data_IF_213812364987
#
_entry.id   IF_213812364987
#
_cell.length_a   1.000
_cell.length_b   1.000
_cell.length_c   1.000
_cell.angle_alpha   90.00
_cell.angle_beta   90.00
_cell.angle_gamma   90.00
#
_symmetry.space_group_name_H-M   'P 1'
#
loop_
_entity.id
_entity.type
_entity.pdbx_description
1 polymer ?
#
# COMPACT_ATOMS: atom_id res chain seq x y z
N UNK A 1 -60.63 28.20 -10.94
CA UNK A 1 -59.27 27.61 -11.32
C UNK A 1 -58.81 27.47 -10.79
N UNK A 2 -58.37 26.23 -11.20
CA UNK A 2 -56.87 25.21 -11.26
C UNK A 2 -56.95 23.76 -11.12
N UNK A 3 -56.91 22.99 -12.20
CA UNK A 3 -57.04 21.67 -11.96
C UNK A 3 -54.94 20.81 -11.25
N UNK A 4 -54.92 20.72 -10.06
CA UNK A 4 -54.51 20.33 -9.66
C UNK A 4 -54.80 18.37 -9.96
N UNK A 5 -53.93 17.96 -10.88
CA UNK A 5 -53.91 16.54 -11.50
C UNK A 5 -52.58 16.04 -10.34
N UNK A 6 -52.89 15.25 -9.50
CA UNK A 6 -52.12 14.25 -9.35
C UNK A 6 -51.52 13.44 -10.39
N UNK A 7 -49.92 13.90 -10.86
CA UNK A 7 -49.46 13.20 -11.93
C UNK A 7 -47.78 12.99 -11.95
N UNK A 8 -47.13 12.27 -11.43
CA UNK A 8 -46.01 11.96 -11.44
C UNK A 8 -45.12 12.07 -10.22
N UNK A 9 -44.28 11.03 -10.05
CA UNK A 9 -42.68 10.78 -9.66
C UNK A 9 -41.98 12.13 -10.18
N UNK A 10 -41.52 12.55 -10.02
CA UNK A 10 -40.40 13.70 -10.68
C UNK A 10 -39.58 13.83 -9.06
N UNK A 11 -38.49 12.61 -9.23
CA UNK A 11 -36.91 12.96 -8.52
C UNK A 11 -36.84 14.30 -9.22
N UNK A 12 -36.96 15.36 -8.48
CA UNK A 12 -36.45 16.50 -8.20
C UNK A 12 -34.59 16.20 -7.91
N UNK A 13 -33.98 15.76 -9.24
CA UNK A 13 -32.89 15.99 -9.39
C UNK A 13 -32.10 17.23 -9.45
N UNK A 14 -31.65 17.68 -7.93
CA UNK A 14 -31.42 18.65 -7.34
C UNK A 14 -30.11 19.64 -8.66
N UNK A 15 -30.91 20.29 -9.42
CA UNK A 15 -30.21 21.22 -10.46
C UNK A 15 -28.96 20.90 -10.39
N UNK A 16 -28.13 21.18 -11.60
CA UNK A 16 -26.51 20.66 -11.80
C UNK A 16 -26.07 22.25 -11.97
N UNK A 17 -26.39 23.60 -11.40
CA UNK A 17 -25.19 24.69 -11.24
C UNK A 17 -25.34 25.56 -9.73
N UNK A 18 -24.34 24.47 -9.16
CA UNK A 18 -24.07 24.24 -7.59
C UNK A 18 -22.55 23.83 -7.73
N UNK A 19 -22.21 22.86 -9.13
CA UNK A 19 -21.07 22.20 -9.53
C UNK A 19 -19.47 22.63 -10.39
N UNK A 20 -19.48 23.92 -10.72
CA UNK A 20 -18.76 24.20 -11.52
C UNK A 20 -17.22 24.45 -9.90
N UNK A 21 -17.09 24.25 -8.92
CA UNK A 21 -16.50 24.38 -7.93
C UNK A 21 -15.87 23.06 -7.45
N UNK A 22 -16.50 21.91 -7.11
CA UNK A 22 -16.81 20.75 -6.38
C UNK A 22 -16.07 19.46 -7.52
N UNK A 23 -16.11 19.40 -8.82
CA UNK A 23 -16.61 18.75 -9.63
C UNK A 23 -15.27 17.48 -9.65
N UNK A 24 -13.95 17.93 -9.56
CA UNK A 24 -12.69 17.38 -9.72
C UNK A 24 -11.91 18.45 -8.55
N UNK A 25 -11.40 17.78 -7.37
CA UNK A 25 -9.96 18.36 -6.63
C UNK A 25 -10.00 18.98 -5.47
N UNK A 26 -10.12 18.47 -4.55
CA UNK A 26 -9.43 18.78 -3.36
C UNK A 26 -8.79 17.44 -2.30
N UNK A 27 -9.38 16.18 -2.60
CA UNK A 27 -8.56 15.30 -2.15
C UNK A 27 -7.26 15.50 -2.91
N UNK A 28 -6.13 15.30 -2.17
CA UNK A 28 -4.92 15.59 -2.53
C UNK A 28 -4.31 13.98 -2.34
N UNK A 29 -4.15 13.45 -3.42
CA UNK A 29 -3.59 11.85 -3.59
C UNK A 29 -2.28 11.98 -3.69
N UNK A 30 -1.80 10.77 -3.13
CA UNK A 30 -0.42 10.26 -3.02
C UNK A 30 0.05 8.71 -3.34
N UNK A 31 1.09 8.37 -3.61
CA UNK A 31 1.34 7.25 -4.00
C UNK A 31 2.40 6.52 -2.84
N UNK A 32 2.64 5.47 -3.01
CA UNK A 32 3.61 4.80 -1.32
C UNK A 32 4.61 4.18 -2.47
N UNK A 33 5.90 4.83 -1.98
CA UNK A 33 7.39 4.60 -2.76
C UNK A 33 8.15 4.00 -1.65
N UNK A 34 9.41 3.28 -2.04
CA UNK A 34 10.14 3.03 -1.20
C UNK A 34 11.32 2.71 -1.85
N UNK A 35 12.30 2.17 -1.19
CA UNK A 35 13.70 1.66 -1.84
C UNK A 35 14.00 0.08 -0.84
N UNK A 36 14.46 -0.47 -2.24
CA UNK A 36 14.80 -1.92 -1.91
C UNK A 36 16.53 -2.25 -1.91
N UNK A 37 16.64 -2.92 -0.96
CA UNK A 37 17.83 -3.29 -0.63
C UNK A 37 18.25 -4.99 -0.13
N UNK A 38 19.48 -5.42 -0.88
CA UNK A 38 19.58 -6.71 -0.16
C UNK A 38 19.20 -7.36 -0.96
N UNK A 39 18.23 -7.14 -2.21
CA UNK A 39 17.71 -8.46 -2.59
C UNK A 39 18.92 -9.27 -3.28
N UNK A 40 19.42 -10.81 -3.32
CA UNK A 40 20.71 -10.92 -3.58
C UNK A 40 19.95 -11.60 -5.28
N UNK A 41 19.31 -12.73 -5.30
CA UNK A 41 18.34 -13.08 -6.82
C UNK A 41 16.53 -13.44 -6.32
N UNK A 42 15.60 -13.49 -7.61
CA UNK A 42 14.46 -13.58 -7.61
C UNK A 42 13.27 -12.64 -7.31
N UNK A 43 12.45 -12.99 -6.52
CA UNK A 43 11.19 -11.84 -6.77
C UNK A 43 10.84 -11.97 -5.19
N UNK A 44 10.48 -10.52 -4.86
CA UNK A 44 9.49 -10.71 -3.56
C UNK A 44 8.46 -9.89 -3.71
N UNK A 45 7.36 -10.84 -3.20
CA UNK A 45 6.08 -10.07 -3.33
C UNK A 45 5.81 -8.73 -2.13
N UNK A 46 5.60 -7.51 -2.54
CA UNK A 46 4.93 -6.47 -1.43
C UNK A 46 4.03 -6.44 -1.89
N UNK A 47 3.27 -6.16 -0.37
CA UNK A 47 1.43 -5.75 -0.21
C UNK A 47 1.42 -4.46 -0.03
N UNK A 48 0.61 -3.91 -0.43
CA UNK A 48 -0.03 -2.32 0.42
C UNK A 48 -1.66 -2.42 0.15
N UNK A 49 -1.80 -2.49 1.71
CA UNK A 49 -3.24 -2.24 2.37
C UNK A 49 -2.98 -0.93 2.87
N UNK A 50 -4.87 -0.50 1.80
CA UNK A 50 -5.33 0.66 2.19
C UNK A 50 -6.95 0.65 2.70
N UNK A 51 -7.52 1.63 3.10
CA UNK A 51 -9.39 1.52 2.94
C UNK A 51 -9.90 1.21 1.48
N UNK A 52 -9.18 1.52 0.90
CA UNK A 52 -9.65 1.00 -0.76
C UNK A 52 -9.47 -0.15 -0.90
N UNK A 53 -8.54 -1.01 -0.41
CA UNK A 53 -7.97 -2.58 -1.21
C UNK A 53 -6.51 -2.52 -0.87
N UNK A 54 -6.55 -3.92 -1.22
CA UNK A 54 -5.19 -4.47 -1.45
C UNK A 54 -4.64 -4.20 -2.68
N UNK A 55 -3.46 -3.50 -3.37
CA UNK A 55 -2.53 -3.65 -4.69
C UNK A 55 -1.33 -4.67 -4.21
N UNK A 56 -1.03 -5.45 -4.74
CA UNK A 56 0.31 -6.60 -4.51
C UNK A 56 0.84 -5.86 -6.00
N UNK A 57 2.18 -6.28 -5.59
CA UNK A 57 3.33 -5.92 -6.64
C UNK A 57 4.73 -6.79 -6.70
N UNK A 58 5.11 -7.50 -7.35
CA UNK A 58 5.96 -8.24 -7.48
C UNK A 58 7.58 -7.21 -8.03
N UNK A 59 8.62 -7.37 -6.97
CA UNK A 59 9.96 -6.37 -7.02
C UNK A 59 10.98 -7.71 -6.99
N UNK A 60 11.77 -7.30 -8.30
CA UNK A 60 12.63 -8.64 -8.77
C UNK A 60 14.28 -7.99 -9.12
N UNK A 61 14.35 -6.49 -8.17
CA UNK A 61 15.81 -5.68 -8.36
C UNK A 61 15.96 -5.16 -7.06
N UNK A 62 16.76 -4.18 -6.72
CA UNK A 62 17.20 -3.74 -5.75
C UNK A 62 17.14 -1.83 -6.40
N UNK A 63 16.28 -1.12 -5.76
CA UNK A 63 15.95 -0.08 -6.29
C UNK A 63 14.87 0.46 -5.64
N UNK A 64 14.23 1.49 -6.28
CA UNK A 64 13.00 1.97 -6.18
C UNK A 64 11.80 1.43 -6.52
N UNK A 65 11.02 1.08 -5.37
CA UNK A 65 9.70 0.42 -5.93
C UNK A 65 8.52 1.74 -6.09
N UNK A 66 7.69 1.53 -6.16
CA UNK A 66 6.06 2.10 -6.55
C UNK A 66 4.89 0.97 -6.04
N UNK A 67 4.09 1.89 -5.16
CA UNK A 67 2.33 1.31 -5.41
C UNK A 67 1.76 2.21 -6.53
N UNK A 68 0.75 1.46 -7.73
CA UNK A 68 -0.02 2.29 -8.28
C UNK A 68 -1.06 2.66 -7.72
N UNK A 69 -1.28 2.34 -6.46
CA UNK A 69 -2.64 2.53 -5.77
C UNK A 69 -2.53 4.34 -5.64
N UNK A 70 -3.14 4.86 -5.83
CA UNK A 70 -3.79 6.33 -5.29
C UNK A 70 -4.43 6.39 -4.39
N UNK A 71 -3.76 7.30 -2.78
CA UNK A 71 -4.12 6.84 -1.91
C UNK A 71 -4.44 8.80 -1.65
N UNK A 72 -5.74 8.79 -0.94
CA UNK A 72 -6.04 10.11 -0.57
C UNK A 72 -5.01 10.20 0.95
N UNK A 73 -4.63 11.47 0.68
CA UNK A 73 -3.99 12.49 2.13
C UNK A 73 -4.93 12.17 3.62
N UNK A 74 -4.55 11.43 4.31
CA UNK A 74 -4.51 11.42 5.40
C UNK A 74 -5.04 10.02 5.86
N UNK A 75 -5.28 9.14 4.69
CA UNK A 75 -5.98 7.95 4.78
C UNK A 75 -4.49 6.87 5.27
N UNK A 76 -5.08 5.49 6.14
CA UNK A 76 -4.24 5.06 6.68
C UNK A 76 -3.34 3.85 5.35
N UNK A 77 -2.29 3.65 5.69
CA UNK A 77 -1.35 2.48 4.70
C UNK A 77 -0.90 1.46 5.27
N UNK A 78 -0.60 0.23 5.04
CA UNK A 78 0.39 -0.66 5.71
C UNK A 78 0.84 -1.36 4.27
N UNK A 79 2.16 -1.19 4.29
CA UNK A 79 3.73 -2.47 3.33
C UNK A 79 3.36 -3.73 3.96
N UNK A 80 3.73 -4.91 3.44
CA UNK A 80 4.12 -5.68 4.08
C UNK A 80 4.87 -6.79 3.07
N UNK A 81 5.08 -7.87 3.20
CA UNK A 81 5.71 -8.37 2.39
C UNK A 81 4.90 -9.84 2.47
N UNK A 82 4.06 -10.08 1.23
CA UNK A 82 3.28 -11.16 0.79
C UNK A 82 3.82 -12.39 0.99
N UNK A 83 4.90 -12.40 0.00
CA UNK A 83 5.97 -13.71 -0.38
C UNK A 83 7.49 -13.48 -0.52
N UNK A 84 7.91 -13.90 0.45
CA UNK A 84 9.71 -13.88 1.10
C UNK A 84 10.39 -14.53 -0.33
N UNK A 85 11.41 -13.89 -1.14
CA UNK A 85 12.07 -14.49 -1.95
C UNK A 85 12.93 -15.57 -0.90
N UNK A 86 13.39 -16.43 -2.32
CA UNK A 86 13.83 -17.86 -1.78
C UNK A 86 15.43 -17.70 -1.18
N UNK A 87 15.46 -18.15 -0.25
CA UNK A 87 17.07 -18.31 0.50
C UNK A 87 17.16 -16.64 1.39
N UNK A 88 15.96 -15.81 1.58
CA UNK A 88 16.34 -14.53 2.11
C UNK A 88 15.26 -14.21 2.91
N UNK A 89 15.04 -13.52 3.83
CA UNK A 89 14.31 -13.02 4.78
C UNK A 89 14.58 -11.11 4.33
N UNK A 90 13.24 -10.55 3.99
CA UNK A 90 13.20 -9.35 4.05
C UNK A 90 12.20 -8.79 4.49
N UNK A 91 12.54 -7.58 5.59
CA UNK A 91 11.75 -6.74 6.31
C UNK A 91 11.29 -5.79 5.48
N UNK A 92 10.05 -5.27 6.27
CA UNK A 92 9.82 -4.19 5.84
C UNK A 92 9.87 -2.42 7.39
N UNK A 93 10.69 -1.76 7.37
CA UNK A 93 10.67 -0.35 8.20
C UNK A 93 9.71 0.71 7.37
N UNK A 94 9.47 1.72 7.99
CA UNK A 94 8.39 2.57 7.93
C UNK A 94 6.86 2.34 6.80
N UNK A 95 6.53 0.98 6.96
CA UNK A 95 5.75 0.20 6.56
C UNK A 95 4.37 0.85 6.44
N UNK A 96 3.64 1.27 7.70
CA UNK A 96 2.91 1.48 7.97
C UNK A 96 2.98 3.31 7.99
N UNK A 97 1.53 3.76 8.08
CA UNK A 97 1.48 5.47 8.27
C UNK A 97 0.17 5.93 7.78
N UNK A 98 0.32 7.45 7.66
CA UNK A 98 -0.74 8.11 6.96
C UNK A 98 -0.23 8.63 5.70
N UNK A 99 -0.86 8.66 4.75
CA UNK A 99 -0.67 9.60 3.33
C UNK A 99 -0.51 10.54 3.63
N UNK A 100 1.04 11.12 3.12
CA UNK A 100 1.50 12.52 3.41
C UNK A 100 0.80 13.62 1.54
N UNK A 101 0.33 14.56 1.85
CA UNK A 101 0.49 15.40 0.67
C UNK A 101 1.69 15.33 -0.38
N UNK A 102 1.40 14.85 -1.31
CA UNK A 102 2.24 14.63 -2.02
C UNK A 102 3.09 13.28 -2.43
N UNK A 103 2.21 12.30 -1.16
CA UNK A 103 2.86 10.92 -1.66
C UNK A 103 3.68 10.51 -0.02
N UNK A 104 4.61 9.31 -0.03
CA UNK A 104 5.13 8.61 0.78
C UNK A 104 6.68 7.87 -0.35
N UNK A 105 7.83 8.04 0.17
CA UNK A 105 8.65 7.79 -0.42
C UNK A 105 9.84 6.96 0.32
N UNK A 106 9.51 6.84 2.33
CA UNK A 106 10.33 6.56 3.02
C UNK A 106 10.03 5.25 3.39
N UNK A 107 9.79 4.51 2.79
CA UNK A 107 9.72 2.95 2.95
C UNK A 107 10.71 2.11 2.52
N UNK A 108 10.86 1.59 3.75
CA UNK A 108 12.47 0.69 3.36
C UNK A 108 12.36 -0.56 3.35
N UNK A 109 12.92 -1.22 2.54
CA UNK A 109 12.51 -3.40 2.63
C UNK A 109 14.16 -3.66 2.48
N UNK A 110 14.38 -4.27 3.37
CA UNK A 110 15.51 -4.65 3.70
C UNK A 110 15.64 -6.06 3.67
N UNK A 111 16.41 -6.49 2.50
CA UNK A 111 16.69 -8.12 2.34
C UNK A 111 18.13 -8.68 2.82
N UNK A 112 18.27 -10.01 3.90
CA UNK A 112 19.45 -10.19 4.18
C UNK A 112 19.15 -12.04 3.81
N UNK A 113 20.36 -12.61 3.61
CA UNK A 113 20.44 -14.38 4.00
C UNK A 113 19.54 -14.64 4.95
N UNK A 114 18.78 -15.65 4.70
CA UNK A 114 17.74 -16.17 6.14
C UNK A 114 18.84 -17.22 6.52
N UNK A 115 19.82 -16.64 7.73
CA UNK A 115 20.55 -16.96 7.89
C UNK A 115 20.10 -17.65 9.20
N UNK A 116 19.29 -18.85 9.41
CA UNK A 116 18.55 -20.12 10.28
C UNK A 116 19.71 -20.17 10.89
N UNK A 117 20.64 -19.49 11.97
CA UNK A 117 21.49 -19.77 12.95
C UNK A 117 20.75 -19.71 14.38
N UNK A 118 18.91 -20.25 14.11
CA UNK A 118 18.64 -20.11 15.30
C UNK A 118 19.10 -21.72 15.43
N UNK A 119 19.06 -22.08 14.06
CA UNK A 119 19.32 -24.07 14.14
C UNK A 119 20.99 -23.87 14.01
N UNK A 120 20.86 -24.65 15.70
CA UNK A 120 22.38 -25.42 16.16
C UNK A 120 23.31 -24.45 16.16
N UNK A 121 23.69 -24.03 17.52
CA UNK A 121 24.80 -25.03 18.57
C UNK A 121 24.51 -24.52 19.84
N UNK A 122 24.22 -24.56 20.72
CA UNK A 122 23.93 -24.42 22.15
C UNK A 122 24.16 -25.77 23.05
N UNK A 123 25.67 -26.34 22.83
CA UNK A 123 26.12 -27.77 23.49
C UNK A 123 25.63 -28.90 22.92
N UNK A 124 26.49 -29.73 22.15
CA UNK A 124 26.12 -31.18 22.17
C UNK A 124 27.13 -31.44 23.59
N UNK A 125 26.50 -31.73 24.40
CA UNK A 125 26.88 -32.11 25.71
C UNK A 125 27.18 -34.02 25.52
N UNK A 126 27.49 -34.71 24.83
CA UNK A 126 28.13 -35.92 24.45
C UNK A 126 29.83 -35.85 25.53
N UNK A 127 29.03 -35.46 26.88
CA UNK A 127 30.37 -36.11 27.79
C UNK A 127 30.35 -37.50 27.83
N UNK A 128 31.27 -38.14 27.17
CA UNK A 128 32.15 -39.50 27.79
C UNK A 128 32.44 -39.43 29.50
#
# INVERSE_FOLDING_TARGET
MKYLILIGMFFLSMSSDAQLIFKNGFENTGTVSGMMNGLASGSIGLQLSTSLGIETIEVNENGVFVFGQEIVSGASYAVTVSAQPSGQFCSVSNGEGHMLIGGVDDVHVNCGVSNNWDEMNWDEGIWQ
#
